data_IF_803220921265
#
_entry.id   IF_803220921265
#
_cell.length_a   1.000
_cell.length_b   1.000
_cell.length_c   1.000
_cell.angle_alpha   90.00
_cell.angle_beta   90.00
_cell.angle_gamma   90.00
#
_symmetry.space_group_name_H-M   'P 1'
#
loop_
_entity.id
_entity.type
_entity.pdbx_description
1 polymer ?
#
# COMPACT_ATOMS: atom_id res chain seq x y z
N UNK A 1 -17.20 -22.16 0.49
CA UNK A 1 -16.54 -22.85 1.08
C UNK A 1 -15.60 -22.03 -0.68
N UNK A 2 -14.38 -22.23 -0.78
CA UNK A 2 -13.00 -22.05 -1.63
C UNK A 2 -13.16 -23.72 -3.09
N UNK A 3 -13.44 -23.28 -4.23
CA UNK A 3 -13.29 -23.95 -5.62
C UNK A 3 -12.25 -25.33 -5.37
N UNK A 4 -13.03 -26.20 -5.88
CA UNK A 4 -12.18 -27.81 -6.36
C UNK A 4 -10.48 -27.03 -6.30
N UNK A 5 -10.92 -26.22 -7.65
CA UNK A 5 -9.52 -25.98 -8.33
C UNK A 5 -8.72 -25.12 -7.10
N UNK A 6 -8.91 -23.95 -6.62
CA UNK A 6 -8.48 -23.42 -5.39
C UNK A 6 -7.76 -24.44 -4.26
N UNK A 7 -8.51 -25.54 -4.08
CA UNK A 7 -7.77 -26.32 -2.94
C UNK A 7 -6.55 -26.95 -3.84
N UNK A 8 -6.80 -27.54 -4.93
CA UNK A 8 -5.91 -28.27 -5.64
C UNK A 8 -4.78 -27.32 -5.76
N UNK A 9 -4.61 -26.20 -5.98
CA UNK A 9 -3.61 -25.10 -6.31
C UNK A 9 -2.61 -24.61 -5.12
N UNK A 10 -3.59 -24.57 -3.95
CA UNK A 10 -3.52 -24.15 -2.67
C UNK A 10 -2.35 -25.60 -2.07
N UNK A 11 -2.49 -26.41 -2.67
CA UNK A 11 -1.51 -27.80 -2.24
C UNK A 11 0.01 -27.42 -3.13
N UNK A 12 -0.30 -27.73 -3.97
CA UNK A 12 0.75 -27.12 -4.75
C UNK A 12 1.48 -25.64 -4.42
N UNK A 13 1.17 -24.67 -4.49
CA UNK A 13 1.46 -23.46 -3.96
C UNK A 13 2.45 -23.57 -2.59
N UNK A 14 1.50 -24.71 -1.67
CA UNK A 14 2.38 -24.85 -0.32
C UNK A 14 3.44 -25.54 -0.61
N UNK A 15 3.50 -26.35 -1.47
CA UNK A 15 4.92 -27.57 -1.68
C UNK A 15 6.08 -26.30 -1.85
N UNK A 16 5.98 -25.80 -3.32
CA UNK A 16 6.93 -24.28 -3.88
C UNK A 16 6.84 -23.43 -3.11
N UNK A 17 5.89 -23.24 -2.07
CA UNK A 17 6.73 -22.12 -1.20
C UNK A 17 7.58 -22.05 -0.33
N UNK A 18 6.87 -23.34 1.08
CA UNK A 18 7.56 -23.65 1.74
C UNK A 18 9.42 -24.62 1.02
N UNK A 19 9.04 -25.12 -0.33
CA UNK A 19 10.51 -25.50 -0.77
C UNK A 19 11.48 -24.15 -0.91
N UNK A 20 10.69 -23.32 -1.80
CA UNK A 20 11.36 -21.65 -1.71
C UNK A 20 12.19 -21.45 -0.36
N UNK A 21 11.27 -21.03 -0.24
CA UNK A 21 11.63 -20.53 1.86
C UNK A 21 12.86 -21.62 2.59
N UNK A 22 12.93 -23.20 2.25
CA UNK A 22 13.75 -23.48 2.43
C UNK A 22 14.89 -23.39 1.99
N UNK A 23 14.87 -23.14 0.65
CA UNK A 23 16.25 -22.86 -0.12
C UNK A 23 17.12 -21.96 -0.08
N UNK A 24 16.16 -20.47 0.42
CA UNK A 24 16.49 -19.41 0.72
C UNK A 24 17.43 -19.38 1.91
N UNK A 25 16.68 -20.53 3.03
CA UNK A 25 17.08 -20.31 4.20
C UNK A 25 18.99 -21.05 4.28
N UNK A 26 18.58 -21.96 3.55
CA UNK A 26 19.82 -22.79 3.45
C UNK A 26 20.96 -22.12 2.55
N UNK A 27 20.61 -21.34 1.83
CA UNK A 27 21.39 -20.39 0.65
C UNK A 27 22.64 -19.25 1.10
N UNK A 28 23.75 -19.76 1.07
CA UNK A 28 25.22 -19.41 1.12
C UNK A 28 24.42 -17.52 0.97
N UNK A 29 24.54 -16.50 1.90
CA UNK A 29 24.45 -14.99 1.94
C UNK A 29 26.05 -14.79 0.87
N UNK A 30 25.40 -14.07 -0.29
CA UNK A 30 26.28 -13.54 -0.83
C UNK A 30 26.29 -11.82 -0.06
N UNK A 31 27.68 -11.57 0.54
CA UNK A 31 28.03 -10.07 0.96
C UNK A 31 27.73 -8.52 0.30
N UNK A 32 28.13 -8.69 -0.94
CA UNK A 32 27.66 -8.17 -2.12
C UNK A 32 26.44 -7.84 -2.32
N UNK A 33 25.65 -8.68 -2.10
CA UNK A 33 24.05 -8.88 -2.41
C UNK A 33 23.32 -8.08 -1.10
N UNK A 34 23.58 -9.01 -0.25
CA UNK A 34 23.27 -8.63 1.06
C UNK A 34 23.19 -7.28 1.51
N UNK A 35 24.63 -6.73 1.25
CA UNK A 35 24.80 -5.02 1.23
C UNK A 35 23.83 -4.36 0.88
N UNK A 36 24.02 -4.64 -0.67
CA UNK A 36 22.71 -3.97 -1.64
C UNK A 36 21.41 -4.36 -1.30
N UNK A 37 20.66 -5.19 -1.16
CA UNK A 37 20.04 -6.10 -0.79
C UNK A 37 18.76 -6.48 -2.57
N UNK A 38 17.88 -7.15 -1.82
CA UNK A 38 17.35 -7.42 -2.99
C UNK A 38 15.79 -6.92 -2.77
N UNK A 39 15.05 -6.43 -4.12
CA UNK A 39 13.61 -5.88 -3.40
C UNK A 39 12.74 -6.52 -4.84
N UNK A 40 13.25 -7.86 -5.43
CA UNK A 40 12.56 -8.62 -6.75
C UNK A 40 13.32 -9.79 -6.76
N UNK A 41 12.66 -11.25 -7.08
CA UNK A 41 13.22 -12.09 -7.37
C UNK A 41 13.12 -12.54 -8.24
N UNK A 42 14.47 -12.88 -8.77
CA UNK A 42 14.31 -13.44 -10.46
C UNK A 42 13.77 -14.01 -11.14
N UNK A 43 13.45 -15.04 -10.36
CA UNK A 43 12.27 -16.19 -10.86
C UNK A 43 10.68 -16.12 -10.92
N UNK A 44 10.53 -14.72 -10.02
CA UNK A 44 8.84 -14.54 -10.07
C UNK A 44 9.02 -13.48 -11.89
N UNK A 45 7.37 -13.67 -11.98
CA UNK A 45 6.83 -13.34 -13.17
C UNK A 45 6.14 -11.09 -12.66
N UNK A 46 7.04 -10.45 -13.66
CA UNK A 46 7.20 -9.32 -13.26
C UNK A 46 6.03 -8.57 -14.72
N UNK A 47 5.45 -7.58 -14.70
CA UNK A 47 5.11 -6.80 -15.60
C UNK A 47 5.99 -6.13 -16.08
N UNK A 48 6.19 -5.27 -16.80
CA UNK A 48 7.14 -4.24 -18.12
C UNK A 48 6.48 -2.67 -17.46
N UNK A 49 6.62 -2.01 -17.04
CA UNK A 49 6.48 -0.48 -16.61
C UNK A 49 6.23 0.20 -17.97
N UNK A 50 5.24 0.57 -18.21
CA UNK A 50 4.73 1.43 -19.25
C UNK A 50 4.29 2.64 -19.02
N UNK A 51 5.00 3.82 -19.26
CA UNK A 51 5.09 5.03 -19.29
C UNK A 51 3.89 6.17 -19.86
N UNK A 52 3.12 5.55 -21.04
CA UNK A 52 2.27 6.08 -21.93
C UNK A 52 0.91 5.42 -21.08
N UNK A 53 -0.45 6.24 -21.04
CA UNK A 53 -1.46 6.00 -20.33
C UNK A 53 -2.00 4.12 -21.35
N UNK A 54 -1.87 3.36 -20.92
CA UNK A 54 -2.91 2.02 -21.49
C UNK A 54 -4.22 2.36 -21.89
N UNK A 55 -4.32 2.02 -23.16
CA UNK A 55 -5.97 1.78 -23.63
C UNK A 55 -6.70 1.28 -22.50
N UNK A 56 -5.97 -0.31 -22.03
CA UNK A 56 -7.02 -1.28 -20.74
C UNK A 56 -7.78 -0.28 -19.99
N UNK A 57 -6.92 0.37 -19.27
CA UNK A 57 -7.33 0.67 -17.83
C UNK A 57 -6.93 2.24 -17.73
N UNK A 58 -6.29 2.78 -18.67
CA UNK A 58 -6.11 4.41 -18.61
C UNK A 58 -4.53 5.15 -17.59
N UNK A 59 -3.88 3.76 -17.20
CA UNK A 59 -2.98 4.37 -16.14
C UNK A 59 -1.82 3.89 -16.65
N UNK A 60 -0.97 4.91 -16.30
CA UNK A 60 0.48 4.82 -17.00
C UNK A 60 1.32 4.44 -15.63
N UNK A 61 2.61 3.63 -15.71
CA UNK A 61 3.52 3.13 -14.85
C UNK A 61 4.74 3.41 -14.92
N UNK A 62 5.98 3.50 -14.06
CA UNK A 62 7.16 4.23 -14.23
C UNK A 62 8.23 3.11 -12.83
N UNK A 63 9.19 3.04 -13.36
CA UNK A 63 9.96 2.34 -12.07
C UNK A 63 11.05 3.63 -12.09
N UNK A 64 11.42 3.71 -10.54
CA UNK A 64 12.31 4.37 -10.06
C UNK A 64 13.49 3.92 -8.76
N UNK A 65 14.20 3.93 -9.36
CA UNK A 65 15.35 3.60 -7.98
C UNK A 65 15.55 4.81 -7.21
N UNK A 66 15.53 4.32 -6.48
CA UNK A 66 15.66 6.27 -5.06
C UNK A 66 16.67 6.09 -4.06
N UNK A 67 16.85 4.37 -3.90
CA UNK A 67 18.19 4.76 -2.85
C UNK A 67 19.77 4.13 -3.41
N UNK A 68 20.56 4.89 -3.79
CA UNK A 68 21.77 4.55 -4.78
C UNK A 68 22.46 3.35 -3.94
N UNK A 69 22.57 3.51 -2.99
CA UNK A 69 23.08 2.31 -1.61
C UNK A 69 22.62 1.36 -1.75
N UNK A 70 20.69 1.21 -1.76
CA UNK A 70 20.48 -0.10 -2.02
C UNK A 70 19.58 -0.53 -2.79
N UNK A 71 18.94 -1.57 -3.34
CA UNK A 71 18.32 -1.70 -4.26
C UNK A 71 16.60 -1.61 -4.11
N UNK A 72 16.36 -0.51 -3.42
CA UNK A 72 15.42 0.32 -2.70
C UNK A 72 14.71 1.24 -4.16
N UNK A 73 13.64 0.68 -4.37
CA UNK A 73 12.69 1.30 -6.19
C UNK A 73 11.34 1.44 -5.52
N UNK A 74 10.81 2.14 -6.64
CA UNK A 74 9.54 1.98 -6.33
C UNK A 74 8.56 2.18 -7.97
N UNK A 75 8.05 1.66 -7.96
CA UNK A 75 6.43 2.05 -9.09
C UNK A 75 5.63 2.78 -9.04
N UNK A 76 5.30 3.97 -9.79
CA UNK A 76 4.39 4.88 -9.76
C UNK A 76 3.58 4.48 -10.89
N UNK A 77 2.09 4.52 -10.63
CA UNK A 77 1.21 4.38 -11.38
C UNK A 77 0.39 5.95 -11.17
N UNK A 78 -0.01 6.22 -12.22
CA UNK A 78 -0.75 7.62 -12.60
C UNK A 78 -2.06 7.15 -13.45
N UNK A 79 -2.93 7.89 -12.68
CA UNK A 79 -4.45 7.68 -13.70
C UNK A 79 -4.42 8.49 -14.36
N UNK A 80 -5.55 8.27 -15.68
CA UNK A 80 -5.80 9.17 -16.73
C UNK A 80 -6.89 10.42 -16.12
N UNK A 81 -6.22 12.14 -16.33
CA UNK A 81 -7.08 12.73 -16.16
C UNK A 81 -8.61 12.60 -16.51
N UNK A 82 -9.06 13.04 -15.97
CA UNK A 82 -10.91 13.00 -16.47
C UNK A 82 -10.69 14.18 -17.24
N UNK A 83 -11.42 13.75 -18.95
CA UNK A 83 -11.60 14.86 -19.52
C UNK A 83 -12.08 15.89 -19.19
N UNK A 84 -11.45 17.33 -19.37
CA UNK A 84 -11.86 18.21 -18.83
C UNK A 84 -13.60 18.76 -19.07
N UNK A 85 -14.62 17.81 -20.04
CA UNK A 85 -15.77 18.06 -20.15
C UNK A 85 -16.35 17.15 -18.94
N UNK A 86 -16.15 16.16 -18.05
CA UNK A 86 -16.92 15.18 -17.48
C UNK A 86 -17.17 16.35 -15.96
N UNK A 87 -16.25 17.53 -15.81
CA UNK A 87 -16.16 18.12 -14.77
C UNK A 87 -17.88 18.90 -14.79
N UNK A 88 -18.16 19.20 -16.03
CA UNK A 88 -19.11 19.99 -16.48
C UNK A 88 -20.75 19.51 -16.53
N UNK A 89 -20.65 18.38 -16.54
CA UNK A 89 -22.14 17.68 -16.73
C UNK A 89 -22.98 17.71 -15.16
N UNK A 90 -23.61 18.99 -14.67
CA UNK A 90 -24.62 19.12 -14.60
C UNK A 90 -25.45 18.38 -15.36
N UNK A 91 -26.61 17.87 -15.33
CA UNK A 91 -27.65 18.02 -15.84
C UNK A 91 -27.99 19.26 -15.87
N UNK A 92 -28.39 19.76 -17.17
CA UNK A 92 -29.61 21.22 -17.45
C UNK A 92 -30.99 21.05 -16.83
N UNK A 93 -30.97 21.53 -16.26
CA UNK A 93 -32.63 21.91 -15.59
C UNK A 93 -33.38 22.94 -16.70
N UNK A 94 -34.47 22.68 -16.89
CA UNK A 94 -35.05 22.99 -18.12
C UNK A 94 -35.28 24.81 -18.41
N UNK A 95 -34.61 25.08 -17.36
CA UNK A 95 -34.86 26.96 -17.25
C UNK A 95 -33.63 27.38 -17.80
N UNK A 96 -32.62 26.53 -18.28
CA UNK A 96 -30.92 27.09 -18.49
C UNK A 96 -31.24 27.90 -20.01
N UNK A 97 -30.82 28.92 -19.60
CA UNK A 97 -30.50 29.54 -21.17
C UNK A 97 -30.00 29.15 -22.61
N UNK A 98 -30.29 29.33 -23.72
CA UNK A 98 -29.68 28.57 -24.95
C UNK A 98 -28.56 28.62 -24.92
N UNK A 99 -27.93 27.77 -26.00
CA UNK A 99 -26.18 27.82 -26.34
C UNK A 99 -26.15 28.94 -26.85
N UNK A 100 -25.22 29.84 -26.22
CA UNK A 100 -24.69 30.81 -27.15
C UNK A 100 -24.76 32.12 -26.23
N UNK A 101 -25.41 31.90 -24.85
CA UNK A 101 -25.48 33.40 -24.73
C UNK A 101 -24.47 32.96 -23.26
N UNK A 102 -23.89 34.32 -23.29
CA UNK A 102 -22.23 33.94 -22.08
C UNK A 102 -23.32 34.59 -20.55
N UNK A 103 -23.81 33.68 -20.10
CA UNK A 103 -23.92 33.83 -18.35
C UNK A 103 -22.60 34.00 -18.10
N UNK A 104 -22.29 35.00 -17.58
CA UNK A 104 -21.16 35.43 -17.05
C UNK A 104 -21.37 35.56 -15.32
N UNK A 105 -21.86 34.66 -14.57
CA UNK A 105 -22.36 34.90 -13.20
C UNK A 105 -20.95 34.16 -12.57
N UNK A 106 -20.31 35.23 -11.78
CA UNK A 106 -19.40 35.01 -10.51
C UNK A 106 -18.48 33.59 -10.87
N UNK A 107 -17.99 33.48 -12.07
CA UNK A 107 -16.41 32.75 -12.26
C UNK A 107 -15.34 33.96 -12.40
N UNK A 108 -14.25 34.41 -11.49
CA UNK A 108 -12.65 35.17 -11.84
C UNK A 108 -12.92 35.01 -12.86
N UNK A 109 -12.31 35.95 -13.38
CA UNK A 109 -11.99 36.25 -14.83
C UNK A 109 -10.53 35.61 -14.49
N UNK A 110 -10.01 34.49 -14.85
CA UNK A 110 -8.27 34.22 -15.32
C UNK A 110 -8.60 33.12 -14.04
N UNK A 111 -9.01 32.35 -13.32
CA UNK A 111 -9.15 31.25 -12.84
C UNK A 111 -8.64 30.28 -14.16
N UNK A 112 -7.47 30.36 -14.13
CA UNK A 112 -6.91 29.07 -14.53
C UNK A 112 -7.11 27.47 -14.04
N UNK A 113 -7.90 26.56 -13.89
CA UNK A 113 -8.37 25.48 -13.78
C UNK A 113 -6.83 24.82 -12.94
N UNK A 114 -6.78 24.79 -11.87
CA UNK A 114 -6.16 24.66 -10.55
C UNK A 114 -5.90 23.26 -11.34
N UNK A 115 -5.09 22.75 -12.28
CA UNK A 115 -4.93 20.96 -11.81
C UNK A 115 -5.04 20.08 -10.98
N UNK A 116 -5.97 19.64 -10.40
CA UNK A 116 -6.60 19.02 -9.30
C UNK A 116 -5.42 18.11 -9.09
N UNK A 117 -4.62 17.90 -8.19
CA UNK A 117 -4.03 17.46 -7.45
C UNK A 117 -4.78 15.90 -7.17
N UNK A 118 -3.69 14.67 -7.21
CA UNK A 118 -4.03 13.91 -6.79
C UNK A 118 -3.98 13.09 -5.27
N UNK A 119 -4.76 12.32 -4.54
CA UNK A 119 -3.86 12.13 -3.47
C UNK A 119 -2.94 10.99 -3.64
N UNK A 120 -1.83 10.41 -2.90
CA UNK A 120 -1.25 9.55 -2.90
C UNK A 120 -1.51 7.84 -1.94
N UNK A 121 -1.41 7.75 -2.74
CA UNK A 121 -1.43 5.97 -1.96
C UNK A 121 0.00 5.19 -1.84
N UNK A 122 0.24 4.67 -0.65
CA UNK A 122 2.18 4.82 -0.96
C UNK A 122 1.36 2.83 -0.23
N UNK A 123 1.83 1.49 -1.29
CA UNK A 123 1.60 0.78 -1.10
C UNK A 123 2.85 -0.66 -0.85
N UNK A 124 2.57 -1.36 0.08
CA UNK A 124 3.73 -2.26 0.48
C UNK A 124 2.88 -3.77 -0.33
N UNK A 125 3.97 -4.54 -1.10
CA UNK A 125 3.21 -5.40 -1.98
C UNK A 125 3.95 -6.80 -0.58
N UNK A 126 2.51 -8.28 -0.18
CA UNK A 126 2.73 -8.97 0.39
C UNK A 126 3.99 -10.12 0.21
N UNK A 127 3.99 -11.17 1.03
CA UNK A 127 4.92 -12.25 0.21
C UNK A 127 5.70 -12.53 1.55
N UNK A 128 5.42 -12.18 2.63
CA UNK A 128 5.93 -12.56 3.92
C UNK A 128 7.37 -12.30 3.72
N UNK A 129 7.63 -10.75 3.32
CA UNK A 129 8.91 -10.12 3.41
C UNK A 129 9.89 -10.63 2.73
N UNK A 130 9.82 -11.92 2.06
CA UNK A 130 10.60 -12.68 1.39
C UNK A 130 10.51 -12.92 0.05
N UNK A 131 9.23 -12.69 -0.50
CA UNK A 131 8.92 -12.99 -1.57
C UNK A 131 8.07 -11.53 -2.21
N UNK A 132 8.06 -11.65 -3.63
CA UNK A 132 7.28 -10.66 -4.53
C UNK A 132 7.84 -9.39 -4.65
N UNK A 133 7.31 -8.51 -5.21
CA UNK A 133 8.25 -7.13 -5.45
C UNK A 133 6.65 -5.95 -5.75
N UNK A 134 7.29 -4.71 -5.88
CA UNK A 134 6.40 -3.59 -6.58
C UNK A 134 5.67 -3.66 -7.82
N UNK A 135 6.28 -4.84 -8.71
CA UNK A 135 6.67 -5.30 -10.14
C UNK A 135 6.19 -6.28 -10.07
N UNK A 136 5.94 -7.34 -9.59
CA UNK A 136 5.00 -8.70 -9.68
C UNK A 136 3.36 -8.92 -10.38
N UNK A 137 3.29 -9.14 -11.33
CA UNK A 137 2.02 -9.09 -12.41
C UNK A 137 1.03 -8.91 -11.50
N UNK A 138 0.99 -9.52 -10.46
CA UNK A 138 -0.43 -9.44 -9.34
C UNK A 138 -0.26 -7.63 -9.04
N UNK A 139 0.65 -7.95 -8.25
CA UNK A 139 0.91 -6.03 -7.47
C UNK A 139 0.73 -5.18 -8.32
N UNK A 140 1.23 -5.67 -9.90
CA UNK A 140 0.90 -4.30 -10.88
C UNK A 140 -0.49 -4.17 -11.49
N UNK A 141 -1.18 -5.13 -11.50
CA UNK A 141 -2.75 -5.14 -11.57
C UNK A 141 -3.65 -4.76 -10.41
N UNK A 142 -3.30 -5.06 -9.35
CA UNK A 142 -4.12 -4.35 -8.24
C UNK A 142 -3.60 -2.81 -7.59
N UNK A 143 -2.46 -2.65 -8.11
CA UNK A 143 -1.97 -0.89 -7.82
C UNK A 143 -3.07 -0.45 -9.24
N UNK A 144 -2.65 -0.93 -10.34
CA UNK A 144 -3.82 -0.14 -11.25
C UNK A 144 -5.16 0.21 -11.40
N UNK A 145 -5.31 -0.85 -10.69
CA UNK A 145 -7.20 -0.74 -10.58
C UNK A 145 -7.88 -0.06 -9.56
N UNK A 146 -6.25 -0.30 -7.93
CA UNK A 146 -6.37 0.72 -7.20
C UNK A 146 -6.68 2.69 -7.53
N UNK A 147 -5.37 2.57 -8.32
CA UNK A 147 -5.15 4.12 -9.03
C UNK A 147 -6.13 4.62 -9.68
N UNK A 148 -6.76 4.07 -10.78
CA UNK A 148 -8.19 3.95 -11.63
C UNK A 148 -9.44 4.35 -10.46
N UNK A 149 -9.72 3.33 -9.58
CA UNK A 149 -10.72 3.31 -8.83
C UNK A 149 -10.47 4.58 -7.44
N UNK A 150 -9.38 4.94 -7.37
CA UNK A 150 -9.50 5.99 -6.46
C UNK A 150 -9.01 7.42 -6.81
N UNK A 151 -8.73 7.50 -7.85
CA UNK A 151 -8.36 8.45 -8.60
C UNK A 151 -6.93 9.43 -7.97
N UNK A 152 -6.34 8.39 -7.93
CA UNK A 152 -5.01 8.57 -6.90
C UNK A 152 -3.60 8.03 -7.62
N UNK A 153 -2.50 9.13 -7.12
CA UNK A 153 -1.38 8.22 -7.36
C UNK A 153 -1.15 7.04 -6.48
N UNK A 154 -0.47 5.96 -6.87
CA UNK A 154 -0.37 4.54 -6.38
C UNK A 154 1.51 5.06 -6.45
N UNK A 155 2.11 4.67 -5.40
CA UNK A 155 3.69 4.46 -5.59
C UNK A 155 3.59 2.89 -4.59
N UNK A 156 3.75 2.23 -5.27
CA UNK A 156 4.33 0.47 -5.32
C UNK A 156 5.62 0.78 -4.44
N UNK A 157 5.75 0.38 -3.47
CA UNK A 157 7.03 -0.08 -2.59
C UNK A 157 7.92 -1.16 -3.10
N UNK A 158 8.74 -1.39 -3.53
CA UNK A 158 9.78 -2.64 -3.94
C UNK A 158 10.75 -2.09 -2.40
N UNK A 159 10.51 -2.84 -1.52
CA UNK A 159 11.42 -2.97 -0.40
C UNK A 159 12.57 -3.90 -0.18
N UNK A 160 13.44 -3.75 0.44
CA UNK A 160 14.24 -5.03 0.88
C UNK A 160 13.95 -5.88 1.29
N UNK A 161 14.10 -7.46 0.86
CA UNK A 161 13.78 -8.75 1.07
C UNK A 161 14.81 -9.55 1.93
N UNK A 162 14.00 -10.60 2.77
CA UNK A 162 14.74 -10.78 3.60
C UNK A 162 14.97 -12.39 2.11
N UNK A 163 15.96 -13.11 2.77
CA UNK A 163 17.07 -13.36 4.17
C UNK A 163 18.18 -12.51 4.13
N UNK A 164 18.30 -11.81 2.50
CA UNK A 164 19.44 -10.85 2.36
C UNK A 164 19.63 -9.51 3.27
N UNK A 165 18.15 -8.78 3.75
CA UNK A 165 18.06 -7.82 4.13
C UNK A 165 16.68 -7.99 5.66
N UNK A 166 17.43 -8.86 6.20
CA UNK A 166 16.57 -9.16 8.12
C UNK A 166 15.82 -7.31 8.09
N UNK A 167 14.98 -7.43 9.17
CA UNK A 167 14.40 -6.68 10.08
C UNK A 167 15.82 -6.00 10.68
N UNK A 168 15.74 -4.63 10.76
CA UNK A 168 14.38 -3.75 9.96
C UNK A 168 14.06 -3.07 8.92
N UNK A 169 15.04 -3.45 7.57
CA UNK A 169 15.49 -3.23 6.78
C UNK A 169 14.08 -2.49 5.70
N UNK A 170 13.22 -4.24 6.04
CA UNK A 170 11.98 -3.26 4.67
C UNK A 170 11.00 -1.89 5.47
N UNK A 171 10.81 -2.03 7.16
CA UNK A 171 10.55 -1.30 7.77
C UNK A 171 11.34 0.24 7.53
N UNK A 172 12.23 0.52 7.60
CA UNK A 172 13.25 1.68 7.26
C UNK A 172 12.82 1.78 5.94
N UNK A 173 12.53 1.17 4.80
CA UNK A 173 12.27 1.36 3.59
C UNK A 173 11.24 1.72 3.44
N UNK A 174 10.35 1.65 4.29
CA UNK A 174 9.15 2.22 3.91
C UNK A 174 9.08 3.80 4.74
N UNK A 175 9.72 3.91 5.33
CA UNK A 175 10.05 5.55 6.36
C UNK A 175 10.67 6.11 5.52
N UNK A 176 11.73 5.62 4.41
CA UNK A 176 12.84 6.18 3.37
C UNK A 176 11.83 6.79 2.20
N UNK A 177 11.02 5.28 1.92
CA UNK A 177 9.96 6.26 0.68
C UNK A 177 8.96 7.18 1.37
N UNK A 178 8.47 7.13 2.69
CA UNK A 178 7.53 8.34 2.84
C UNK A 178 8.15 9.85 2.99
N UNK A 179 9.66 9.07 3.41
CA UNK A 179 10.75 10.70 3.26
C UNK A 179 11.11 11.77 1.83
N UNK A 180 11.08 10.29 0.94
CA UNK A 180 11.15 10.84 -0.34
C UNK A 180 10.16 11.69 -0.49
N UNK A 181 9.03 11.31 -0.61
CA UNK A 181 7.66 11.61 -0.88
C UNK A 181 8.09 12.93 -0.51
N UNK A 182 8.24 13.28 0.96
CA UNK A 182 8.43 14.26 1.60
C UNK A 182 9.12 15.38 0.76
N UNK A 183 10.08 14.92 0.39
CA UNK A 183 11.22 15.79 -0.05
C UNK A 183 10.88 16.01 -1.51
N UNK A 184 10.39 15.25 -2.85
CA UNK A 184 9.84 15.77 -3.77
C UNK A 184 8.69 16.65 -3.79
N UNK A 185 7.68 16.77 -3.09
CA UNK A 185 6.73 17.55 -2.17
C UNK A 185 7.31 19.22 -2.00
N UNK A 186 8.23 19.22 -1.43
CA UNK A 186 8.92 20.31 -0.97
C UNK A 186 9.89 20.90 -1.98
N UNK A 187 10.51 19.86 -2.67
CA UNK A 187 11.12 20.38 -3.91
C UNK A 187 9.99 21.32 -5.12
N UNK A 188 9.11 20.97 -5.27
CA UNK A 188 8.04 20.75 -6.28
C UNK A 188 7.84 22.57 -5.46
N UNK A 189 7.33 22.63 -4.54
CA UNK A 189 7.28 24.17 -3.79
C UNK A 189 7.85 25.24 -3.83
N UNK A 190 9.15 24.79 -4.03
CA UNK A 190 10.64 25.66 -3.94
C UNK A 190 10.53 26.05 -5.85
N UNK A 191 10.65 25.48 -6.27
CA UNK A 191 10.36 25.56 -7.64
C UNK A 191 9.25 26.42 -8.18
N UNK A 192 8.16 27.03 -7.42
CA UNK A 192 7.24 27.84 -7.92
C UNK A 192 7.73 29.06 -7.41
N UNK A 193 8.14 29.08 -6.05
CA UNK A 193 8.38 30.50 -5.75
C UNK A 193 9.02 31.20 -5.89
N UNK A 194 9.78 31.00 -7.34
CA UNK A 194 10.77 31.72 -8.22
C UNK A 194 12.29 31.80 -7.55
N UNK A 195 13.09 30.57 -6.37
CA UNK A 195 13.89 30.70 -6.09
C UNK A 195 14.56 29.74 -7.34
N UNK A 196 15.75 30.49 -8.11
CA UNK A 196 16.19 30.08 -9.26
C UNK A 196 16.97 28.61 -8.48
N UNK A 197 16.53 27.63 -9.50
CA UNK A 197 16.47 25.81 -9.22
C UNK A 197 17.65 26.36 -10.36
N UNK A 198 19.02 25.56 -9.92
CA UNK A 198 19.96 25.40 -10.74
C UNK A 198 19.06 24.34 -11.56
N UNK A 199 19.42 23.76 -12.69
CA UNK A 199 19.52 22.71 -13.59
C UNK A 199 19.94 21.29 -13.17
N UNK A 200 20.60 21.38 -11.81
CA UNK A 200 20.81 20.38 -11.18
C UNK A 200 20.02 19.68 -10.16
N UNK A 201 19.23 20.78 -9.65
CA UNK A 201 18.13 20.44 -8.91
C UNK A 201 16.93 20.43 -9.40
N UNK A 202 16.56 20.57 -10.69
CA UNK A 202 15.37 20.30 -11.22
C UNK A 202 15.28 18.72 -12.16
N UNK A 203 16.56 18.49 -12.06
CA UNK A 203 16.82 17.20 -12.80
C UNK A 203 16.33 15.81 -11.64
N UNK A 204 16.71 16.49 -10.03
CA UNK A 204 16.14 15.59 -9.18
C UNK A 204 15.34 15.28 -9.13
N UNK A 205 13.90 16.68 -9.37
CA UNK A 205 12.25 16.29 -9.00
C UNK A 205 11.53 15.12 -9.80
N UNK A 206 11.01 14.23 -8.93
CA UNK A 206 9.85 13.37 -9.76
C UNK A 206 8.72 14.64 -10.49
N UNK A 207 8.67 14.02 -11.73
CA UNK A 207 7.39 14.99 -12.26
C UNK A 207 6.23 14.41 -12.37
N UNK A 208 5.82 13.77 -12.15
CA UNK A 208 4.62 12.99 -11.42
C UNK A 208 3.69 13.18 -10.03
N UNK A 209 4.74 13.40 -9.30
CA UNK A 209 4.57 13.52 -8.02
C UNK A 209 4.58 14.91 -7.82
N UNK A 210 5.56 15.72 -7.85
CA UNK A 210 5.55 16.76 -8.21
C UNK A 210 4.19 17.64 -8.68
N UNK A 211 4.09 17.74 -9.86
CA UNK A 211 3.07 17.83 -10.52
C UNK A 211 1.46 17.56 -10.28
N UNK A 212 1.53 16.11 -10.23
CA UNK A 212 0.13 15.67 -9.94
C UNK A 212 0.27 15.59 -8.53
N UNK A 213 0.42 14.99 -7.34
CA UNK A 213 0.60 14.94 -6.25
C UNK A 213 -0.16 15.47 -5.07
N UNK A 214 -0.77 15.00 -4.44
CA UNK A 214 -0.93 16.14 -3.21
C UNK A 214 -0.48 15.08 -1.68
N UNK A 215 0.31 15.69 -1.38
CA UNK A 215 1.16 15.32 0.11
C UNK A 215 0.29 15.21 1.12
N UNK A 216 -0.72 16.46 1.48
CA UNK A 216 -1.45 16.70 2.28
C UNK A 216 -2.76 15.43 2.65
N UNK A 217 -2.80 14.22 1.47
CA UNK A 217 -3.90 13.47 1.51
C UNK A 217 -3.39 12.26 1.10
N UNK A 218 -2.43 11.67 1.83
CA UNK A 218 -1.69 10.37 2.22
C UNK A 218 -2.37 9.37 2.44
N UNK A 219 -2.34 7.90 1.92
CA UNK A 219 -3.09 6.47 2.42
C UNK A 219 -1.62 5.88 2.50
N UNK A 220 -1.56 5.19 3.08
CA UNK A 220 -0.86 4.15 3.33
C UNK A 220 -1.24 2.54 3.46
N UNK A 221 -0.92 1.73 2.33
CA UNK A 221 -1.69 0.40 2.07
C UNK A 221 -0.81 -0.59 2.51
N UNK A 222 -1.14 -1.94 3.10
CA UNK A 222 -0.69 -2.62 3.11
C UNK A 222 -1.06 -4.17 2.75
N UNK A 223 -0.24 -5.08 2.28
CA UNK A 223 -0.83 -6.65 1.49
C UNK A 223 0.12 -7.49 2.83
N UNK A 224 -0.83 -8.28 3.26
CA UNK A 224 0.00 -9.38 4.19
C UNK A 224 0.99 -8.83 5.09
N UNK A 225 2.14 -8.91 4.90
CA UNK A 225 3.39 -8.56 5.53
C UNK A 225 3.87 -7.47 5.18
N UNK A 226 3.26 -6.57 3.97
CA UNK A 226 3.20 -4.98 3.48
C UNK A 226 2.35 -4.64 4.73
N UNK A 227 1.59 -4.68 5.76
CA UNK A 227 0.08 -4.04 6.40
C UNK A 227 1.18 -4.13 7.55
N UNK A 228 1.93 -5.03 7.75
CA UNK A 228 2.82 -4.45 9.33
C UNK A 228 3.77 -3.55 9.01
N UNK A 229 4.38 -3.61 7.62
CA UNK A 229 5.62 -2.30 7.50
C UNK A 229 4.38 -0.75 7.44
N UNK A 230 2.85 -0.93 6.47
CA UNK A 230 2.44 0.27 6.63
C UNK A 230 1.78 0.69 7.90
N UNK A 231 1.80 -0.09 9.19
CA UNK A 231 1.06 0.29 10.14
C UNK A 231 2.46 0.83 11.14
N UNK A 232 3.84 0.34 10.81
CA UNK A 232 5.22 0.79 11.21
C UNK A 232 5.52 2.29 11.01
N UNK A 233 4.97 2.26 9.57
CA UNK A 233 5.36 3.89 8.98
C UNK A 233 4.14 5.14 9.06
N UNK A 234 2.94 4.68 9.24
CA UNK A 234 2.02 5.14 10.01
C UNK A 234 2.41 5.60 11.35
N UNK A 235 2.58 5.01 12.46
CA UNK A 235 3.15 4.98 13.47
C UNK A 235 4.46 6.19 13.88
N UNK A 236 5.49 5.58 13.01
CA UNK A 236 6.79 7.10 12.84
C UNK A 236 6.03 7.65 12.05
N UNK A 237 5.37 8.03 10.89
CA UNK A 237 4.46 9.41 10.53
C UNK A 237 3.36 10.21 11.80
N UNK A 238 2.53 9.58 12.60
CA UNK A 238 2.08 10.03 13.87
C UNK A 238 3.27 10.28 15.29
N UNK A 239 4.20 9.89 15.54
CA UNK A 239 5.33 10.18 16.54
C UNK A 239 5.93 11.64 16.41
N UNK A 240 6.43 11.52 14.85
CA UNK A 240 7.24 12.41 13.85
C UNK A 240 6.41 12.93 12.30
N UNK A 241 5.13 13.86 12.88
CA UNK A 241 4.66 14.05 12.17
C UNK A 241 5.90 15.33 10.95
N UNK A 242 6.48 16.49 11.48
CA UNK A 242 7.46 17.07 11.11
C UNK A 242 8.41 16.68 10.00
N UNK A 243 9.37 15.66 10.76
CA UNK A 243 10.10 14.97 9.35
C UNK A 243 9.73 14.41 8.39
N UNK A 244 8.03 14.36 8.00
CA UNK A 244 7.15 13.64 6.85
C UNK A 244 6.81 15.16 6.12
N UNK A 245 6.89 16.16 6.43
CA UNK A 245 6.19 17.43 6.48
C UNK A 245 6.34 17.86 4.70
N UNK A 246 5.67 18.09 3.70
CA UNK A 246 4.33 17.82 3.94
C UNK A 246 3.05 16.77 4.06
N UNK A 247 4.02 15.85 4.06
CA UNK A 247 3.40 14.32 3.88
C UNK A 247 2.58 14.23 5.08
N UNK A 248 0.90 13.93 4.32
CA UNK A 248 0.12 13.84 6.05
C UNK A 248 -0.81 12.38 5.53
N UNK A 249 -0.86 11.41 6.68
CA UNK A 249 -1.03 10.14 6.45
C UNK A 249 -2.54 10.44 6.82
N UNK A 250 -3.40 10.47 5.75
CA UNK A 250 -4.46 10.54 6.76
C UNK A 250 -5.70 9.45 6.96
N UNK A 251 -5.41 7.82 6.29
CA UNK A 251 -5.61 6.65 6.93
C UNK A 251 -5.08 5.76 6.38
N UNK A 252 -5.13 4.52 6.94
CA UNK A 252 -4.40 3.40 6.59
C UNK A 252 -5.82 2.40 6.51
N UNK A 253 -5.41 1.50 5.08
CA UNK A 253 -5.64 0.15 4.85
C UNK A 253 -4.43 -1.11 5.04
N UNK A 254 -4.91 -2.04 5.84
CA UNK A 254 -4.15 -3.36 6.37
C UNK A 254 -5.12 -5.03 5.87
N UNK A 255 -4.65 -5.13 4.71
CA UNK A 255 -5.08 -6.14 4.11
C UNK A 255 -4.67 -7.52 4.57
N UNK A 256 -5.60 -7.81 5.54
CA UNK A 256 -4.92 -9.30 5.97
C UNK A 256 -3.42 -9.49 6.75
N UNK A 257 -3.19 -8.42 7.43
CA UNK A 257 -2.18 -8.49 8.36
C UNK A 257 -1.31 -9.61 8.84
N UNK A 258 0.08 -9.83 8.65
CA UNK A 258 1.17 -10.63 8.59
C UNK A 258 1.03 -10.82 10.63
N UNK A 259 -0.28 -10.21 11.12
CA UNK A 259 -0.03 -10.42 12.54
C UNK A 259 0.02 -12.07 13.31
N UNK A 260 1.23 -11.81 14.67
CA UNK A 260 1.10 -13.54 15.13
C UNK A 260 1.55 -12.71 16.47
N UNK A 261 1.48 -14.08 16.80
CA UNK A 261 1.93 -13.73 18.51
C UNK A 261 2.18 -15.09 19.34
N UNK A 262 2.66 -15.28 20.32
CA UNK A 262 2.63 -16.20 21.42
C UNK A 262 1.54 -16.96 22.13
N UNK A 263 0.55 -16.49 22.33
CA UNK A 263 -0.59 -17.03 22.70
C UNK A 263 -1.77 -17.19 21.40
N UNK A 264 -1.81 -18.22 21.01
CA UNK A 264 -2.66 -18.66 19.92
C UNK A 264 -4.44 -18.22 19.97
N UNK A 265 -4.59 -17.70 18.85
CA UNK A 265 -6.08 -17.28 18.55
C UNK A 265 -6.61 -18.42 18.51
N UNK A 266 -8.03 -18.33 18.35
CA UNK A 266 -8.80 -19.81 18.12
C UNK A 266 -8.69 -19.72 16.35
N UNK A 267 -9.16 -18.88 15.86
CA UNK A 267 -8.68 -18.34 13.98
C UNK A 267 -6.76 -19.97 13.85
N UNK A 268 -6.22 -18.97 14.50
CA UNK A 268 -4.85 -19.97 14.46
C UNK A 268 -4.74 -21.30 14.96
N UNK A 269 -5.59 -21.89 15.86
CA UNK A 269 -6.10 -22.89 16.34
C UNK A 269 -6.92 -23.84 14.87
N UNK A 270 -7.80 -23.63 14.61
CA UNK A 270 -8.66 -23.81 13.65
C UNK A 270 -8.11 -24.13 12.60
N UNK A 271 -7.46 -23.16 12.05
CA UNK A 271 -6.95 -23.20 10.34
C UNK A 271 -5.76 -23.32 10.25
N UNK A 272 -4.67 -23.34 11.21
CA UNK A 272 -3.23 -23.77 10.76
C UNK A 272 -2.96 -24.24 9.73
N UNK A 273 -3.66 -24.81 9.34
CA UNK A 273 -3.50 -25.89 7.81
C UNK A 273 -3.97 -25.19 6.69
N UNK A 274 -4.47 -24.06 7.15
CA UNK A 274 -5.04 -22.62 6.42
C UNK A 274 -4.61 -22.94 4.32
N UNK A 275 -5.34 -22.67 3.39
CA UNK A 275 -5.22 -22.45 2.15
C UNK A 275 -3.58 -21.56 1.50
N UNK A 276 -2.71 -22.07 0.77
CA UNK A 276 -1.65 -21.32 0.45
C UNK A 276 -1.05 -20.86 1.22
N UNK A 277 -1.22 -20.23 2.61
CA UNK A 277 -0.07 -19.55 3.60
C UNK A 277 -0.88 -20.47 4.99
N UNK A 278 -0.07 -21.39 5.22
CA UNK A 278 -0.45 -21.88 6.76
C UNK A 278 0.63 -21.95 7.63
N UNK A 279 0.28 -22.08 8.67
CA UNK A 279 0.84 -21.57 9.97
C UNK A 279 2.59 -21.88 10.26
N UNK A 280 2.85 -22.99 9.77
CA UNK A 280 4.31 -23.51 9.61
C UNK A 280 5.15 -22.47 8.74
N UNK A 281 4.67 -23.09 7.50
CA UNK A 281 5.08 -22.00 6.25
C UNK A 281 5.35 -20.02 6.56
N UNK A 282 4.58 -19.94 7.30
CA UNK A 282 4.50 -18.39 7.73
C UNK A 282 5.59 -17.97 9.19
N UNK A 283 5.42 -18.58 9.88
CA UNK A 283 6.75 -18.69 11.03
C UNK A 283 7.90 -18.92 10.57
N UNK A 284 8.10 -19.70 9.24
CA UNK A 284 9.57 -20.04 8.51
C UNK A 284 9.36 -18.92 7.87
N UNK A 285 9.09 -17.77 7.02
CA UNK A 285 9.01 -16.48 6.57
C UNK A 285 9.62 -15.75 7.93
N UNK A 286 8.95 -15.69 8.91
CA UNK A 286 9.21 -15.01 10.20
C UNK A 286 10.54 -14.89 10.73
N UNK A 287 11.42 -16.49 10.63
CA UNK A 287 12.49 -17.00 10.77
C UNK A 287 13.16 -16.17 10.11
N UNK A 288 13.04 -16.11 8.52
CA UNK A 288 14.00 -15.86 7.60
C UNK A 288 14.13 -13.82 7.96
N UNK A 289 12.89 -13.43 8.13
CA UNK A 289 13.21 -12.05 8.53
C UNK A 289 13.70 -11.35 9.52
N UNK A 290 13.63 -12.06 11.09
CA UNK A 290 13.98 -12.04 12.16
C UNK A 290 15.30 -12.33 12.60
N UNK A 291 16.40 -12.09 12.86
CA UNK A 291 17.44 -12.77 13.01
C UNK A 291 17.02 -13.79 14.07
N UNK A 292 17.55 -14.72 14.24
CA UNK A 292 17.94 -15.94 15.18
C UNK A 292 17.49 -15.05 16.96
N UNK A 293 18.33 -14.16 17.08
CA UNK A 293 18.23 -13.36 18.29
C UNK A 293 17.33 -12.63 18.39
N UNK A 294 16.98 -12.38 17.95
CA UNK A 294 15.25 -11.22 17.83
C UNK A 294 14.10 -12.03 17.79
N UNK A 295 14.57 -13.30 16.94
CA UNK A 295 13.54 -13.64 17.05
C UNK A 295 12.54 -14.50 17.97
N UNK A 296 10.70 -14.03 17.80
CA UNK A 296 9.68 -13.77 19.23
C UNK A 296 8.48 -13.75 18.41
N UNK A 297 7.44 -14.78 18.90
CA UNK A 297 6.15 -14.43 18.47
C UNK A 297 5.24 -13.26 18.79
N UNK A 298 5.66 -12.64 19.58
CA UNK A 298 5.75 -11.30 20.27
C UNK A 298 6.59 -10.24 19.63
N UNK A 299 7.34 -10.29 19.06
CA UNK A 299 7.94 -9.10 18.78
C UNK A 299 7.44 -8.15 17.64
N UNK A 300 7.56 -7.05 18.22
CA UNK A 300 6.93 -5.81 18.23
C UNK A 300 6.43 -5.43 16.72
N UNK A 301 7.27 -5.68 15.35
CA UNK A 301 7.32 -5.98 14.07
C UNK A 301 5.80 -7.30 13.72
N UNK A 302 5.87 -8.35 14.92
CA UNK A 302 4.93 -9.03 14.20
C UNK A 302 3.56 -8.83 15.11
N UNK A 303 3.46 -8.55 16.21
CA UNK A 303 2.66 -8.49 16.91
C UNK A 303 2.03 -6.88 17.47
N UNK A 304 1.04 -6.22 16.81
CA UNK A 304 1.20 -4.94 16.96
C UNK A 304 0.41 -4.63 18.50
N UNK A 305 0.11 -5.91 19.27
CA UNK A 305 -0.63 -5.87 20.41
C UNK A 305 0.27 -5.98 21.94
N UNK A 306 1.50 -6.56 21.40
CA UNK A 306 2.47 -7.05 22.33
C UNK A 306 2.67 -5.91 23.98
N UNK A 307 2.99 -6.30 24.01
CA UNK A 307 2.85 -5.50 25.79
C UNK A 307 4.36 -4.58 25.40
N UNK A 308 4.62 -3.39 25.75
CA UNK A 308 5.72 -2.70 25.28
C UNK A 308 6.23 -2.81 23.83
N UNK A 309 5.50 -2.62 22.97
CA UNK A 309 5.79 -2.65 21.47
C UNK A 309 6.29 -1.42 21.39
N UNK A 310 6.08 -0.38 21.62
CA UNK A 310 6.49 1.03 21.22
C UNK A 310 5.69 1.82 21.03
N UNK A 311 5.92 2.54 20.33
CA UNK A 311 4.92 3.43 19.28
C UNK A 311 4.29 4.31 19.90
N UNK A 312 3.39 5.31 19.02
CA UNK A 312 2.27 6.31 19.35
C UNK A 312 1.02 5.53 20.23
N UNK A 313 0.48 6.00 21.23
CA UNK A 313 -0.33 5.75 21.70
C UNK A 313 -1.72 5.25 20.72
N UNK A 314 -2.43 4.40 21.04
CA UNK A 314 -3.48 3.59 19.47
C UNK A 314 -4.39 4.81 19.27
N UNK A 315 -4.89 5.83 20.16
CA UNK A 315 -5.90 6.50 20.15
C UNK A 315 -5.03 8.27 18.85
N UNK A 316 -3.80 8.02 18.85
CA UNK A 316 -3.36 8.97 17.91
C UNK A 316 -3.20 8.35 16.27
N UNK A 317 -3.83 6.91 16.21
CA UNK A 317 -3.85 6.77 14.98
C UNK A 317 -4.71 7.20 13.99
N UNK A 318 -4.33 6.89 12.60
CA UNK A 318 -5.31 7.40 11.92
C UNK A 318 -6.39 6.38 11.11
N UNK A 319 -7.75 6.79 10.72
CA UNK A 319 -8.39 5.92 10.40
C UNK A 319 -8.13 4.86 9.47
N UNK A 320 -8.39 3.35 10.06
CA UNK A 320 -7.67 2.35 9.80
C UNK A 320 -8.38 1.50 9.40
N UNK A 321 -8.56 1.06 8.08
CA UNK A 321 -9.39 -0.19 7.34
C UNK A 321 -8.79 -1.33 7.63
N UNK A 322 -9.24 -2.82 8.27
CA UNK A 322 -8.85 -3.66 7.86
C UNK A 322 -9.93 -4.63 7.19
N UNK A 323 -9.30 -5.36 6.32
CA UNK A 323 -9.66 -6.36 5.37
C UNK A 323 -8.81 -7.72 5.50
N UNK A 324 -10.53 -8.97 6.02
CA UNK A 324 -9.74 -10.10 6.87
C UNK A 324 -10.51 -11.09 5.24
N UNK A 325 -9.78 -12.55 5.56
CA UNK A 325 -10.51 -13.82 4.63
C UNK A 325 -11.06 -14.63 5.92
N UNK A 326 -12.41 -15.50 5.68
CA UNK A 326 -13.08 -16.65 6.17
C UNK A 326 -12.00 -17.58 6.71
N UNK A 327 -11.11 -17.46 5.25
CA UNK A 327 -10.53 -18.82 5.27
C UNK A 327 -8.64 -18.96 5.84
N UNK A 328 -8.31 -17.46 6.70
CA UNK A 328 -7.01 -16.87 7.06
C UNK A 328 -6.63 -17.01 8.77
N UNK A 329 -6.03 -18.26 8.78
CA UNK A 329 -5.61 -18.23 10.15
C UNK A 329 -5.13 -17.11 11.01
N UNK A 330 -5.10 -15.81 10.59
CA UNK A 330 -4.14 -14.47 11.15
C UNK A 330 -5.40 -13.51 11.30
N UNK A 331 -6.74 -14.22 11.07
CA UNK A 331 -7.93 -13.24 10.68
C UNK A 331 -8.13 -12.74 12.28
N UNK A 332 -8.49 -13.29 13.44
CA UNK A 332 -8.47 -12.85 14.82
C UNK A 332 -7.50 -12.05 14.93
N UNK A 333 -6.33 -12.14 15.01
CA UNK A 333 -5.32 -10.51 15.02
C UNK A 333 -5.80 -9.81 14.44
N UNK A 334 -5.84 -9.84 13.32
CA UNK A 334 -6.63 -8.71 12.58
C UNK A 334 -7.60 -7.99 13.15
N UNK A 335 -8.58 -8.41 13.64
CA UNK A 335 -9.65 -8.22 14.49
C UNK A 335 -9.73 -7.31 15.76
N UNK A 336 -8.81 -8.55 16.67
CA UNK A 336 -8.17 -7.59 17.70
C UNK A 336 -7.65 -6.52 18.07
N UNK A 337 -6.63 -6.13 16.51
CA UNK A 337 -6.13 -4.75 16.52
C UNK A 337 -7.09 -3.91 16.04
N UNK A 338 -8.15 -4.50 15.11
CA UNK A 338 -8.66 -3.07 14.64
C UNK A 338 -10.17 -2.79 15.63
N UNK A 339 -10.14 -3.53 16.86
CA UNK A 339 -11.06 -3.44 18.18
C UNK A 339 -10.40 -2.72 19.27
N UNK A 340 -9.14 -2.67 19.38
CA UNK A 340 -8.27 -2.13 20.76
C UNK A 340 -8.12 -0.66 19.52
N UNK A 341 -8.21 -0.18 18.52
CA UNK A 341 -7.85 0.81 17.65
C UNK A 341 -9.60 2.10 18.16
N UNK A 342 -10.83 0.94 18.03
CA UNK A 342 -12.01 1.47 17.87
C UNK A 342 -12.32 1.74 19.30
N UNK A 343 -11.69 0.81 20.44
CA UNK A 343 -11.97 1.20 22.05
C UNK A 343 -11.28 2.33 22.65
N UNK A 344 -10.50 3.10 21.57
CA UNK A 344 -10.18 4.67 21.78
C UNK A 344 -10.04 5.49 20.90
N UNK A 345 -11.59 5.25 20.01
CA UNK A 345 -12.22 6.26 19.43
C UNK A 345 -11.61 6.47 17.94
N UNK A 346 -11.05 5.49 17.54
CA UNK A 346 -10.29 5.07 16.21
C UNK A 346 -11.37 4.45 14.87
N UNK A 347 -11.86 5.54 14.11
CA UNK A 347 -12.57 4.22 13.02
C UNK A 347 -12.00 3.66 12.21
N UNK A 348 -12.11 2.64 12.41
CA UNK A 348 -11.19 1.09 12.57
C UNK A 348 -12.65 -0.29 12.10
N UNK A 349 -13.12 0.14 11.08
CA UNK A 349 -13.99 -0.99 10.16
C UNK A 349 -13.47 -2.04 9.98
N UNK A 350 -14.16 -3.38 9.92
CA UNK A 350 -13.79 -4.84 9.52
C UNK A 350 -14.41 -5.39 8.25
N UNK A 351 -13.62 -5.12 6.85
CA UNK A 351 -14.22 -5.84 6.03
C UNK A 351 -14.26 -7.68 5.89
N UNK A 352 -15.28 -8.25 6.58
CA UNK A 352 -14.48 -9.67 6.53
C UNK A 352 -15.33 -10.61 4.56
N UNK A 353 -14.64 -11.15 4.18
CA UNK A 353 -15.18 -12.03 2.82
C UNK A 353 -15.37 -13.04 2.95
N UNK A 354 -16.53 -13.41 2.74
CA UNK A 354 -16.67 -14.84 3.03
C UNK A 354 -16.27 -15.63 1.58
N UNK A 355 -16.01 -17.36 2.10
CA UNK A 355 -15.29 -17.91 1.11
C UNK A 355 -14.18 -17.57 0.85
N UNK A 356 -13.53 -16.85 1.10
CA UNK A 356 -11.78 -16.19 0.63
C UNK A 356 -10.94 -16.95 1.77
N UNK A 357 -9.66 -16.63 0.74
CA UNK A 357 -8.39 -17.53 1.68
C UNK A 357 -7.34 -16.08 1.41
N UNK A 358 -6.42 -16.41 2.59
CA UNK A 358 -5.04 -15.26 2.35
C UNK A 358 -4.57 -14.73 1.25
N UNK A 359 -4.35 -13.07 1.12
CA UNK A 359 -4.17 -12.73 -0.49
C UNK A 359 -5.07 -12.74 -1.62
N UNK A 360 -6.38 -13.25 -1.24
CA UNK A 360 -7.42 -13.43 -2.43
C UNK A 360 -7.38 -12.42 -3.13
N UNK A 361 -7.21 -11.20 -3.09
CA UNK A 361 -7.68 -10.11 -3.68
C UNK A 361 -6.26 -9.48 -4.39
N UNK A 362 -5.00 -10.26 -4.39
CA UNK A 362 -3.68 -9.92 -4.78
C UNK A 362 -2.92 -11.28 -5.25
N UNK A 363 -3.28 -12.44 -4.91
CA UNK A 363 -2.72 -13.93 -5.70
C UNK A 363 -3.54 -13.78 -7.38
N UNK A 364 -2.25 -14.05 -8.07
CA UNK A 364 -2.63 -13.58 -9.59
C UNK A 364 -4.47 -14.64 -10.10
N UNK A 365 -4.39 -15.85 -9.69
CA UNK A 365 -5.18 -16.95 -9.94
C UNK A 365 -7.04 -16.48 -9.31
N UNK A 366 -6.75 -15.49 -8.10
CA UNK A 366 -7.92 -14.77 -8.15
C UNK A 366 -8.59 -13.44 -8.15
N UNK A 367 -7.32 -12.92 -8.63
CA UNK A 367 -7.45 -10.96 -9.10
C UNK A 367 -8.72 -10.96 -10.12
N UNK A 368 -9.31 -11.56 -10.57
CA UNK A 368 -10.69 -11.69 -11.25
C UNK A 368 -11.93 -12.23 -10.49
N UNK A 369 -11.95 -12.81 -9.47
CA UNK A 369 -12.70 -13.18 -8.54
C UNK A 369 -13.78 -12.04 -8.44
N UNK A 370 -15.08 -12.45 -7.97
CA UNK A 370 -16.01 -11.60 -7.97
C UNK A 370 -15.49 -10.76 -5.78
N UNK A 371 -15.18 -11.04 -5.77
CA UNK A 371 -14.45 -11.46 -4.44
C UNK A 371 -13.24 -10.19 -4.13
N UNK A 372 -12.37 -10.55 -5.18
CA UNK A 372 -10.96 -10.04 -5.10
C UNK A 372 -12.10 -8.38 -5.89
N UNK A 373 -12.45 -8.08 -6.62
CA UNK A 373 -13.12 -7.31 -7.56
C UNK A 373 -13.69 -6.00 -6.58
N UNK A 374 -14.87 -6.73 -5.48
CA UNK A 374 -15.84 -6.31 -4.50
C UNK A 374 -14.72 -5.37 -3.57
N UNK A 375 -13.62 -6.23 -2.84
CA UNK A 375 -12.79 -5.96 -2.47
C UNK A 375 -11.83 -4.06 -2.58
N UNK A 376 -11.38 -4.71 -3.79
CA UNK A 376 -10.91 -3.34 -4.16
C UNK A 376 -11.63 -2.02 -4.15
N UNK A 377 -13.16 -2.48 -4.60
CA UNK A 377 -13.80 -1.55 -4.66
C UNK A 377 -14.19 -0.83 -3.46
N UNK A 378 -14.84 -1.80 -2.69
CA UNK A 378 -15.15 -1.29 -1.00
C UNK A 378 -13.98 -0.46 -0.17
N UNK A 379 -12.78 -0.87 -0.53
CA UNK A 379 -11.08 -0.20 -0.14
C UNK A 379 -11.52 1.28 -0.82
N UNK A 380 -11.89 1.57 -1.95
CA UNK A 380 -11.56 2.84 -2.61
C UNK A 380 -12.83 3.55 -2.40
N UNK A 381 -13.88 2.66 -1.97
CA UNK A 381 -15.22 3.65 -1.55
C UNK A 381 -14.74 4.17 -0.07
N UNK A 382 -14.12 3.56 0.92
CA UNK A 382 -13.41 3.67 1.98
C UNK A 382 -12.72 5.11 2.25
N UNK A 383 -12.01 4.88 1.32
CA UNK A 383 -10.96 5.51 1.02
C UNK A 383 -11.30 6.52 0.75
N UNK A 384 -11.96 7.24 -0.28
CA UNK A 384 -12.75 8.76 -0.66
C UNK A 384 -13.10 8.91 0.39
N UNK A 385 -13.67 8.30 1.68
CA UNK A 385 -13.91 9.38 2.90
C UNK A 385 -12.71 10.24 3.15
N UNK A 386 -11.52 9.73 2.97
CA UNK A 386 -10.23 10.56 3.76
C UNK A 386 -9.62 11.32 2.76
N UNK A 387 -9.87 10.70 1.37
CA UNK A 387 -8.89 11.54 0.41
C UNK A 387 -9.46 12.28 -0.10
N UNK A 388 -11.21 12.86 -0.93
CA UNK A 388 -11.82 13.33 -1.61
C UNK A 388 -11.40 14.63 -0.77
N UNK A 389 -11.98 16.02 -1.18
CA UNK A 389 -11.67 17.37 -0.62
C UNK A 389 -12.70 17.50 0.10
N UNK A 390 -13.97 17.67 -0.49
CA UNK A 390 -15.36 17.20 0.27
C UNK A 390 -15.39 17.23 1.67
N UNK A 391 -14.81 16.07 1.93
CA UNK A 391 -14.48 15.46 3.50
C UNK A 391 -14.02 16.62 4.43
N UNK A 392 -13.00 17.79 3.86
CA UNK A 392 -12.41 18.50 4.61
C UNK A 392 -12.55 19.93 4.84
N UNK A 393 -13.90 19.97 4.13
CA UNK A 393 -14.84 21.34 4.18
C UNK A 393 -15.88 21.37 5.59
N UNK A 394 -15.80 20.19 6.36
CA UNK A 394 -16.41 19.58 7.43
C UNK A 394 -15.77 19.51 8.58
N UNK A 395 -14.34 19.77 8.56
CA UNK A 395 -13.80 19.38 10.11
C UNK A 395 -13.44 20.69 10.33
N UNK A 396 -14.68 21.18 11.56
CA UNK A 396 -14.05 22.13 12.42
C UNK A 396 -13.60 21.67 13.59
#
# INVERSE_FOLDING_TARGET
>A
MPSVGVKIYSVFFKLFLRHRLQSLANAPLDPDVAAFGVSCRPDEATAPANPAFSAADGVASKDLHIDPNSSLSVRIFLPTPPPPHALLAHPRRASDPAPGAPYRGYLPRGAVSARRRLPIVVQFHGGGFVTSSSSTVANDAFCRRLAKLCDAIVVAVGYRLAPESRYPAAFDDGVRVLKWIAKQANLAMMSKVGGGMDTFGASTVEPWIAAHGDPARCVLLGVSCGANIADYVTQKAVEDGKLFAPVKVVAQVLMYPFFIGSVPTHSEIRLANSYFYDKSTCILAWRLFLSDKEFSLDHPAANPLAPGRGGPPLKCMPPTLTVIAEHDWMRDRAIAYSEELRKVNVDSPVLDYKDTVHEFATLDMLLNTPQAQACAEDIAIWMKKYISLRGHEFSY
#
